data_IF_524518661299
#
_entry.id   IF_524518661299
#
_cell.length_a   1.000
_cell.length_b   1.000
_cell.length_c   1.000
_cell.angle_alpha   90.00
_cell.angle_beta   90.00
_cell.angle_gamma   90.00
#
_symmetry.space_group_name_H-M   'P 1'
#
loop_
_entity.id
_entity.type
_entity.pdbx_description
1 polymer ?
#
# COMPACT_ATOMS: atom_id res chain seq x y z
N UNK A 1 17.84 20.79 19.24
CA UNK A 1 18.01 19.95 18.09
C UNK A 1 16.49 19.30 17.66
N UNK A 2 15.64 19.18 16.84
CA UNK A 2 14.11 18.40 17.08
C UNK A 2 14.45 17.34 16.92
N UNK A 3 13.69 16.36 17.39
CA UNK A 3 14.54 14.96 17.09
C UNK A 3 13.02 13.77 16.62
N UNK A 4 13.30 13.50 15.61
CA UNK A 4 11.86 12.79 14.65
C UNK A 4 11.23 11.81 15.52
N UNK A 5 11.22 11.26 17.03
CA UNK A 5 10.54 10.86 18.09
C UNK A 5 9.81 11.68 18.64
N UNK A 6 9.81 13.09 19.19
CA UNK A 6 9.02 13.97 19.25
C UNK A 6 8.17 14.47 18.35
N UNK A 7 7.87 14.21 16.96
CA UNK A 7 7.08 14.36 15.79
C UNK A 7 5.65 15.09 15.86
N UNK A 8 5.20 14.11 16.96
CA UNK A 8 3.90 13.60 16.50
C UNK A 8 3.19 14.57 17.16
N UNK A 9 4.06 14.84 18.63
CA UNK A 9 3.87 15.69 20.04
C UNK A 9 4.16 17.14 19.75
N UNK A 10 5.03 17.30 18.67
CA UNK A 10 5.56 18.75 18.11
C UNK A 10 4.41 19.33 17.50
N UNK A 11 4.35 18.52 16.88
CA UNK A 11 3.09 19.07 15.36
C UNK A 11 1.68 19.16 16.21
N UNK A 12 1.04 18.23 17.36
CA UNK A 12 -0.01 18.76 17.77
C UNK A 12 0.18 19.43 18.89
N UNK A 13 1.37 20.18 19.55
CA UNK A 13 1.42 20.88 20.72
C UNK A 13 1.32 22.36 19.54
N UNK A 14 1.82 22.06 17.85
CA UNK A 14 1.53 23.73 17.55
C UNK A 14 0.38 23.97 16.87
N UNK A 15 -0.28 23.30 16.42
CA UNK A 15 -1.96 23.22 16.29
C UNK A 15 -2.97 23.22 17.56
N UNK A 16 -2.30 23.17 18.61
CA UNK A 16 -3.25 23.23 19.67
C UNK A 16 -3.64 24.57 20.31
N UNK A 17 -3.23 25.52 19.83
CA UNK A 17 -3.03 27.20 19.65
C UNK A 17 -4.58 27.43 19.52
N UNK A 18 -5.23 26.60 18.18
CA UNK A 18 -6.53 27.07 17.72
C UNK A 18 -7.57 26.37 18.71
N UNK A 19 -7.66 25.54 19.32
CA UNK A 19 -8.32 25.65 20.35
C UNK A 19 -8.79 26.12 21.05
N UNK A 20 -7.56 26.94 21.60
CA UNK A 20 -7.48 28.41 22.43
C UNK A 20 -8.52 29.37 21.47
N UNK A 21 -8.42 29.50 20.19
CA UNK A 21 -9.06 30.88 19.37
C UNK A 21 -7.96 31.36 19.11
N UNK A 22 -6.41 31.26 19.36
CA UNK A 22 -5.45 31.53 18.86
C UNK A 22 -4.97 31.22 17.26
N UNK A 23 -4.07 32.03 16.38
CA UNK A 23 -3.70 31.74 14.74
C UNK A 23 -2.77 30.62 15.03
N UNK A 24 -3.00 29.92 14.30
CA UNK A 24 -1.47 29.60 14.00
C UNK A 24 -0.15 30.49 13.43
N UNK A 25 0.27 30.43 13.87
CA UNK A 25 1.80 30.37 13.33
C UNK A 25 2.60 29.55 12.39
N UNK A 26 2.50 30.24 11.16
CA UNK A 26 2.55 29.78 9.73
C UNK A 26 2.93 30.92 8.52
N UNK A 27 3.64 31.14 8.14
CA UNK A 27 4.26 31.85 7.66
C UNK A 27 3.51 31.92 6.21
N UNK A 28 3.35 33.38 5.34
CA UNK A 28 2.39 33.19 4.07
C UNK A 28 3.26 32.14 3.24
N UNK A 29 4.75 32.63 3.34
CA UNK A 29 5.24 31.45 2.59
C UNK A 29 5.12 29.89 2.41
N UNK A 30 4.76 29.01 3.34
CA UNK A 30 4.82 28.34 4.04
C UNK A 30 3.24 27.62 3.55
N UNK A 31 2.31 29.03 3.17
CA UNK A 31 0.85 28.41 2.96
C UNK A 31 0.82 28.18 1.28
N UNK A 32 1.48 29.12 0.88
CA UNK A 32 1.99 29.35 -0.44
C UNK A 32 2.24 28.35 -0.98
N UNK A 33 3.78 27.29 -0.05
CA UNK A 33 4.09 26.63 -0.96
C UNK A 33 3.24 25.92 -0.79
N UNK A 34 2.31 25.15 0.05
CA UNK A 34 1.55 23.78 0.52
C UNK A 34 0.19 24.47 -0.98
N UNK A 35 0.07 25.29 -0.99
CA UNK A 35 -0.78 26.07 -2.23
C UNK A 35 -0.54 25.37 -3.19
N UNK A 36 0.95 25.68 -3.97
CA UNK A 36 1.25 24.74 -5.01
C UNK A 36 1.73 23.65 -5.11
N UNK A 37 2.14 23.05 -4.58
CA UNK A 37 2.27 21.61 -4.17
C UNK A 37 0.70 20.41 -4.15
N UNK A 38 -0.20 21.25 -3.88
CA UNK A 38 -1.70 20.83 -3.68
C UNK A 38 -2.11 21.02 -5.15
N UNK A 39 -1.78 22.52 -6.22
CA UNK A 39 -1.86 22.18 -7.53
C UNK A 39 -0.99 20.82 -8.28
N UNK A 40 0.06 21.01 -7.75
CA UNK A 40 0.89 19.81 -9.13
C UNK A 40 0.12 18.46 -8.41
N UNK A 41 -0.26 18.34 -7.19
CA UNK A 41 -1.19 17.26 -6.79
C UNK A 41 -2.39 16.84 -7.89
N UNK A 42 -2.81 17.83 -8.22
CA UNK A 42 -4.15 18.18 -8.85
C UNK A 42 -4.03 17.77 -10.60
N UNK A 43 -2.93 18.57 -10.72
CA UNK A 43 -2.35 18.40 -12.00
C UNK A 43 -2.10 17.27 -12.33
N UNK A 44 -1.34 16.18 -11.57
CA UNK A 44 -1.11 15.00 -11.79
C UNK A 44 -2.15 14.29 -11.90
N UNK A 45 -2.90 13.99 -11.09
CA UNK A 45 -4.20 13.56 -10.87
C UNK A 45 -4.57 13.33 -11.76
N UNK A 46 -5.10 14.37 -12.48
CA UNK A 46 -6.19 14.74 -13.62
C UNK A 46 -5.17 14.40 -15.37
N UNK A 47 -4.36 14.48 -15.03
CA UNK A 47 -3.15 13.96 -16.22
C UNK A 47 -2.50 12.89 -15.70
N UNK A 48 -3.10 11.52 -15.41
CA UNK A 48 -1.94 10.49 -15.45
C UNK A 48 -0.88 10.16 -16.16
N UNK A 49 0.40 10.05 -16.08
CA UNK A 49 1.07 9.52 -16.96
C UNK A 49 1.24 8.16 -17.08
N UNK A 50 1.10 7.34 -18.77
CA UNK A 50 1.07 6.01 -18.72
C UNK A 50 1.84 5.12 -17.35
N UNK A 51 1.49 4.70 -16.75
CA UNK A 51 2.16 3.58 -15.74
C UNK A 51 2.40 2.42 -16.38
N UNK A 52 3.71 2.36 -16.65
CA UNK A 52 3.61 0.88 -17.23
C UNK A 52 3.48 -0.14 -15.60
N UNK A 53 2.75 -1.21 -15.97
CA UNK A 53 2.52 -1.89 -15.03
C UNK A 53 3.56 -3.15 -14.75
N UNK A 54 4.46 -3.47 -16.17
CA UNK A 54 5.62 -4.20 -16.01
C UNK A 54 6.60 -4.06 -15.64
N UNK A 55 6.74 -3.39 -14.74
CA UNK A 55 7.98 -2.85 -14.02
C UNK A 55 8.14 -3.21 -12.26
N UNK A 56 9.43 -3.86 -11.67
CA UNK A 56 9.67 -4.00 -10.39
C UNK A 56 9.94 -2.85 -10.02
N UNK A 57 9.71 -1.61 -8.80
CA UNK A 57 9.53 -0.74 -8.28
C UNK A 57 9.78 -0.80 -6.65
N UNK A 58 10.00 -0.05 -6.45
CA UNK A 58 10.65 0.34 -4.45
C UNK A 58 9.02 0.13 -4.08
N UNK A 59 8.12 0.62 -4.52
CA UNK A 59 6.74 0.45 -4.22
C UNK A 59 5.86 -0.72 -4.57
N UNK A 60 6.42 -1.47 -4.78
CA UNK A 60 5.77 -2.96 -5.22
C UNK A 60 6.47 -3.94 -4.78
N UNK A 61 8.07 -3.77 -4.25
CA UNK A 61 8.85 -5.11 -4.04
C UNK A 61 8.58 -5.55 -2.95
N UNK A 62 7.59 -5.09 -2.24
CA UNK A 62 7.04 -5.71 -0.64
C UNK A 62 6.12 -6.99 -1.22
N UNK A 63 5.71 -6.94 -2.62
CA UNK A 63 4.06 -7.39 -2.75
C UNK A 63 4.85 -9.34 -2.87
N UNK A 64 3.78 -10.08 -2.71
CA UNK A 64 4.03 -11.53 -2.36
C UNK A 64 4.63 -11.94 -3.97
N UNK A 65 5.85 -12.55 -4.26
CA UNK A 65 6.94 -12.88 -5.03
C UNK A 65 5.87 -13.13 -6.42
N UNK A 66 4.82 -14.36 -6.02
CA UNK A 66 3.92 -14.99 -7.31
C UNK A 66 2.99 -13.56 -7.63
N UNK A 67 2.55 -13.24 -7.23
CA UNK A 67 1.83 -11.97 -7.48
C UNK A 67 2.34 -11.12 -8.32
N UNK A 68 3.88 -10.90 -8.24
CA UNK A 68 5.07 -9.94 -8.97
C UNK A 68 4.79 -10.93 -10.07
N UNK A 69 5.29 -12.17 -10.14
CA UNK A 69 5.10 -12.92 -11.16
C UNK A 69 4.33 -12.80 -12.19
N UNK A 70 2.81 -12.93 -11.71
CA UNK A 70 1.97 -12.11 -12.77
C UNK A 70 1.96 -10.87 -12.70
N UNK A 71 2.35 -10.49 -11.91
CA UNK A 71 2.26 -8.53 -12.94
C UNK A 71 3.05 -8.38 -13.89
N UNK A 72 4.12 -8.73 -14.08
CA UNK A 72 4.97 -8.81 -15.08
C UNK A 72 5.08 -10.01 -16.13
N UNK A 73 4.14 -10.88 -16.05
CA UNK A 73 4.40 -11.94 -17.01
C UNK A 73 3.49 -11.87 -17.49
N UNK A 74 1.71 -11.13 -16.96
CA UNK A 74 0.45 -11.95 -17.52
C UNK A 74 0.10 -10.81 -18.72
N UNK A 75 0.06 -11.73 -19.76
CA UNK A 75 -0.32 -10.56 -21.03
C UNK A 75 -1.31 -10.20 -21.26
N UNK A 76 -2.56 -10.87 -20.01
CA UNK A 76 -3.86 -10.11 -19.63
C UNK A 76 -3.61 -8.91 -18.99
N UNK A 77 -3.61 -7.62 -19.55
CA UNK A 77 -4.07 -6.48 -18.73
C UNK A 77 -5.33 -7.02 -18.26
N UNK A 78 -5.37 -6.82 -16.58
CA UNK A 78 -6.94 -7.01 -16.00
C UNK A 78 -7.42 -5.23 -16.84
N UNK A 79 -8.52 -6.09 -18.08
CA UNK A 79 -8.88 -4.73 -18.48
C UNK A 79 -10.31 -4.14 -16.99
N UNK A 80 -9.99 -4.56 -15.94
CA UNK A 80 -11.14 -4.36 -14.87
C UNK A 80 -10.03 -2.87 -14.71
N UNK A 81 -10.77 -1.86 -15.44
CA UNK A 81 -10.52 -0.76 -14.65
C UNK A 81 -10.73 -0.61 -13.21
N UNK A 82 -10.08 0.18 -12.18
CA UNK A 82 -10.33 0.30 -10.76
C UNK A 82 -11.68 1.27 -10.93
N UNK A 83 -12.60 1.03 -10.04
CA UNK A 83 -13.93 1.75 -9.56
C UNK A 83 -13.85 3.30 -9.36
N UNK A 84 -14.35 3.97 -9.98
CA UNK A 84 -14.75 5.61 -9.72
C UNK A 84 -13.57 6.10 -8.29
N UNK A 85 -14.67 5.40 -7.22
CA UNK A 85 -14.42 5.97 -5.79
C UNK A 85 -12.80 5.50 -5.68
N UNK A 86 -12.00 4.88 -6.63
CA UNK A 86 -10.78 4.15 -6.15
C UNK A 86 -9.68 5.89 -6.25
N UNK A 87 -10.05 6.04 -7.35
CA UNK A 87 -9.76 7.41 -7.78
C UNK A 87 -9.52 8.78 -6.54
N UNK A 88 -10.79 8.83 -6.30
CA UNK A 88 -10.54 9.71 -5.48
C UNK A 88 -9.67 9.30 -3.78
N UNK A 89 -9.69 7.93 -3.73
CA UNK A 89 -8.99 7.62 -2.49
C UNK A 89 -7.60 8.20 -2.71
N UNK A 90 -7.62 7.56 -3.53
CA UNK A 90 -5.96 8.01 -4.56
C UNK A 90 -5.41 9.26 -4.10
N UNK A 91 -6.02 10.18 -4.27
CA UNK A 91 -6.35 11.96 -4.72
C UNK A 91 -6.11 12.06 -3.04
N UNK A 92 -7.19 11.29 -1.94
CA UNK A 92 -7.00 11.87 -0.60
C UNK A 92 -5.82 11.46 0.09
N UNK A 93 -5.05 10.50 -0.40
CA UNK A 93 -3.72 10.10 0.25
C UNK A 93 -2.78 10.97 -0.68
N UNK A 94 -2.52 11.65 -1.71
CA UNK A 94 -1.70 12.33 -1.83
C UNK A 94 -2.23 14.13 -1.46
N UNK A 95 -3.06 14.59 -1.29
CA UNK A 95 -3.52 15.61 -0.66
C UNK A 95 -3.26 16.10 0.99
N UNK A 96 -3.56 14.64 1.40
CA UNK A 96 -3.27 14.37 2.91
C UNK A 96 -1.86 14.23 3.34
N UNK A 97 -0.90 13.84 2.43
CA UNK A 97 0.49 13.79 2.68
C UNK A 97 1.48 15.04 2.65
N UNK A 98 0.73 16.01 1.18
CA UNK A 98 1.33 17.63 1.44
C UNK A 98 0.75 18.41 2.34
N UNK A 99 -0.38 18.50 3.41
CA UNK A 99 -1.00 18.51 4.38
C UNK A 99 -0.16 18.40 5.71
N UNK A 100 0.42 16.77 5.47
CA UNK A 100 1.20 16.20 6.60
C UNK A 100 2.55 17.01 6.76
N UNK A 101 2.95 17.04 5.56
CA UNK A 101 4.74 17.56 5.19
C UNK A 101 4.95 19.55 5.91
N UNK A 102 3.49 19.74 5.40
CA UNK A 102 3.25 21.30 6.13
C UNK A 102 2.94 21.35 7.24
N UNK A 103 2.25 20.61 8.26
CA UNK A 103 2.21 20.30 9.76
C UNK A 103 4.12 20.01 10.22
N UNK A 104 4.77 19.06 9.21
CA UNK A 104 5.73 18.50 9.81
C UNK A 104 6.68 20.21 10.05
N UNK A 105 6.72 20.77 8.73
CA UNK A 105 7.46 22.08 9.06
C UNK A 105 7.09 23.15 9.51
N UNK A 106 6.12 23.30 9.55
CA UNK A 106 5.33 24.75 10.42
C UNK A 106 5.88 24.25 11.98
N UNK A 107 5.91 22.58 12.49
CA UNK A 107 6.26 22.42 14.15
C UNK A 107 7.85 22.30 14.03
N UNK A 108 8.82 23.38 12.68
CA UNK A 108 10.25 23.55 13.26
C UNK A 108 11.17 22.11 12.72
N UNK A 109 10.48 21.14 12.58
CA UNK A 109 11.19 20.05 11.65
C UNK A 109 11.87 19.99 10.11
N UNK A 110 12.94 19.59 10.12
CA UNK A 110 13.54 19.84 8.51
C UNK A 110 13.32 18.65 7.99
N UNK A 111 12.06 19.23 7.02
CA UNK A 111 11.99 17.92 5.72
C UNK A 111 12.90 18.47 4.29
N UNK A 112 13.51 17.12 3.83
CA UNK A 112 14.47 17.33 2.97
C UNK A 112 14.31 16.51 1.94
N UNK A 113 15.00 15.82 0.52
CA UNK A 113 14.73 14.70 -0.33
C UNK A 113 13.67 14.47 -0.63
N UNK A 114 12.17 15.66 -0.47
CA UNK A 114 10.83 15.35 -1.34
C UNK A 114 11.24 14.75 -2.18
N UNK A 115 10.38 13.30 -2.57
CA UNK A 115 9.63 12.92 -4.15
C UNK A 115 11.40 12.01 -4.47
N UNK A 116 12.31 12.18 -3.83
CA UNK A 116 13.87 11.54 -4.14
C UNK A 116 13.80 10.76 -5.11
N UNK A 117 14.17 10.55 -6.17
CA UNK A 117 14.21 9.06 -6.70
C UNK A 117 15.78 8.76 -5.82
N UNK A 118 15.32 7.11 -5.99
CA UNK A 118 16.47 6.12 -5.24
C UNK A 118 16.58 4.72 -5.92
N UNK A 119 17.06 4.17 -5.96
CA UNK A 119 17.76 2.75 -6.96
C UNK A 119 18.40 1.86 -5.96
N UNK A 120 18.00 0.59 -5.83
CA UNK A 120 18.33 -0.49 -5.12
C UNK A 120 18.31 -1.59 -5.92
N UNK A 121 19.77 -2.15 -6.54
CA UNK A 121 19.73 -3.06 -7.24
C UNK A 121 19.31 -2.92 -8.49
N UNK A 122 18.87 -2.02 -8.97
CA UNK A 122 18.27 -1.40 -10.35
C UNK A 122 16.85 -1.64 -9.77
N UNK A 123 16.10 -1.62 -8.88
CA UNK A 123 14.93 -1.43 -8.50
C UNK A 123 14.91 -0.12 -8.40
N UNK A 124 13.85 1.06 -8.96
CA UNK A 124 13.66 2.43 -8.82
C UNK A 124 12.41 2.12 -7.63
N UNK A 125 12.58 4.14 -6.88
CA UNK A 125 10.98 4.74 -6.58
C UNK A 125 11.66 6.14 -6.12
N UNK A 126 10.53 6.26 -5.42
CA UNK A 126 10.32 7.15 -4.82
C UNK A 126 10.19 7.50 -3.70
N UNK A 127 10.74 8.22 -2.87
CA UNK A 127 10.81 8.14 -1.17
C UNK A 127 10.02 9.28 -1.38
N UNK A 128 9.61 9.49 -0.27
CA UNK A 128 8.75 10.64 -0.04
C UNK A 128 9.32 11.40 0.61
N UNK A 129 10.29 11.45 1.76
CA UNK A 129 10.98 12.52 2.13
C UNK A 129 12.05 11.70 3.42
N UNK A 130 12.88 13.19 3.95
CA UNK A 130 13.80 12.70 5.36
C UNK A 130 13.15 13.78 6.10
N UNK A 131 12.57 13.56 7.60
CA UNK A 131 12.51 14.50 8.01
C UNK A 131 13.50 14.14 9.78
N UNK A 132 14.28 15.32 9.31
CA UNK A 132 15.55 15.52 10.64
C UNK A 132 16.67 14.83 10.16
N UNK A 133 16.89 14.51 8.88
CA UNK A 133 17.89 13.36 8.27
C UNK A 133 17.19 12.24 8.35
N UNK A 134 16.16 11.66 8.88
CA UNK A 134 15.85 10.60 9.10
C UNK A 134 14.75 9.88 7.62
N UNK A 135 14.84 8.68 6.96
CA UNK A 135 13.85 8.35 6.10
C UNK A 135 12.63 8.37 6.70
N UNK A 136 11.36 8.81 6.00
CA UNK A 136 9.83 8.93 6.25
C UNK A 136 9.15 9.11 5.39
N UNK A 137 8.32 7.70 5.53
CA UNK A 137 7.59 7.22 4.31
C UNK A 137 6.18 7.63 5.11
N UNK A 138 5.24 8.56 4.36
CA UNK A 138 4.08 9.10 4.58
C UNK A 138 2.42 7.88 4.37
N UNK A 139 2.12 7.41 5.61
CA UNK A 139 0.84 7.02 5.15
C UNK A 139 -0.26 7.40 5.49
N UNK A 140 -1.29 7.39 4.85
CA UNK A 140 -3.26 7.76 4.81
C UNK A 140 -3.45 6.66 5.38
N UNK A 141 -4.27 6.52 6.18
CA UNK A 141 -5.09 4.87 6.47
C UNK A 141 -6.37 5.18 6.95
N UNK A 142 -7.08 4.04 6.56
CA UNK A 142 -8.23 3.83 7.70
C UNK A 142 -8.19 4.05 8.96
N UNK A 143 -9.29 3.94 10.13
CA UNK A 143 -8.81 3.78 11.49
C UNK A 143 -8.22 1.94 11.35
N UNK A 144 -8.73 1.03 10.87
CA UNK A 144 -8.23 -0.23 11.25
C UNK A 144 -6.70 -0.41 10.91
N UNK A 145 -6.28 0.17 9.68
CA UNK A 145 -5.10 0.08 8.77
C UNK A 145 -4.05 1.08 9.69
N UNK A 146 -4.79 2.32 10.16
CA UNK A 146 -3.89 3.03 11.20
C UNK A 146 -3.54 2.27 12.75
N UNK A 147 -4.26 1.61 13.75
CA UNK A 147 -3.84 1.00 14.50
C UNK A 147 -2.74 0.18 14.58
N UNK A 148 -2.34 -0.70 12.99
CA UNK A 148 -1.25 -1.14 13.05
C UNK A 148 0.18 -0.37 13.20
N UNK A 149 -0.28 0.90 12.76
CA UNK A 149 1.13 1.86 13.06
C UNK A 149 1.07 2.25 14.35
N UNK A 150 0.08 2.48 14.88
CA UNK A 150 0.07 3.16 16.64
C UNK A 150 0.32 1.79 17.43
N UNK A 151 -0.17 0.87 16.91
CA UNK A 151 -0.13 -0.24 18.17
C UNK A 151 1.17 -0.92 17.93
N UNK A 152 1.90 -0.70 17.16
CA UNK A 152 3.39 -1.22 16.41
C UNK A 152 3.30 -2.51 15.75
N UNK A 153 2.25 -3.10 15.25
CA UNK A 153 2.05 -4.50 14.79
C UNK A 153 1.98 -4.49 13.22
N UNK A 154 2.11 -3.70 12.70
CA UNK A 154 2.23 -3.61 11.16
C UNK A 154 3.61 -4.93 11.22
N UNK A 155 4.63 -5.08 11.42
CA UNK A 155 5.57 -6.64 11.38
C UNK A 155 4.84 -7.56 11.20
N UNK A 156 3.75 -7.88 11.77
CA UNK A 156 3.14 -9.63 11.99
C UNK A 156 1.78 -9.06 10.88
N UNK A 157 1.50 -8.04 10.11
CA UNK A 157 0.16 -7.67 9.41
C UNK A 157 0.97 -6.91 8.01
N UNK A 158 1.71 -6.95 7.44
CA UNK A 158 2.44 -6.49 6.39
C UNK A 158 1.98 -6.53 5.29
N UNK A 159 0.70 -6.80 4.64
CA UNK A 159 0.29 -7.16 3.73
C UNK A 159 0.20 -6.53 2.24
N UNK A 160 0.77 -5.02 2.34
CA UNK A 160 0.76 -4.11 1.53
C UNK A 160 2.26 -4.19 0.94
N UNK A 161 3.28 -4.49 1.75
CA UNK A 161 4.69 -4.88 1.83
C UNK A 161 5.22 -3.17 2.43
N UNK A 162 4.92 -2.59 2.98
CA UNK A 162 5.78 -1.05 3.52
C UNK A 162 6.57 -1.53 4.46
N UNK A 163 7.03 -2.53 4.98
CA UNK A 163 8.70 -2.72 5.68
C UNK A 163 9.45 -2.99 4.44
N UNK A 164 9.23 -3.79 3.48
CA UNK A 164 10.31 -3.81 2.20
C UNK A 164 10.98 -2.51 1.61
N UNK A 165 9.26 -1.34 0.87
CA UNK A 165 9.63 -0.57 0.70
C UNK A 165 10.19 0.33 1.50
N UNK A 166 10.26 0.47 3.06
CA UNK A 166 11.25 1.52 4.17
C UNK A 166 12.69 0.69 3.67
N UNK A 167 12.94 -0.94 4.07
CA UNK A 167 13.95 -0.93 4.06
C UNK A 167 15.08 -0.85 2.91
N UNK A 168 14.30 -0.59 1.84
CA UNK A 168 14.78 -0.25 0.20
C UNK A 168 14.97 1.25 0.07
N UNK A 169 14.42 1.74 0.92
CA UNK A 169 14.80 3.31 0.91
C UNK A 169 15.75 3.93 1.44
N UNK A 170 15.77 3.31 3.13
CA UNK A 170 16.88 3.12 4.14
C UNK A 170 18.54 2.38 3.38
N UNK A 171 17.94 1.40 2.57
CA UNK A 171 19.22 1.25 2.13
C UNK A 171 19.98 2.19 0.89
N UNK A 172 19.24 2.40 0.50
CA UNK A 172 19.45 3.53 -0.97
C UNK A 172 20.18 5.18 -0.57
N UNK A 173 19.26 5.25 1.02
CA UNK A 173 20.05 6.69 1.65
C UNK A 173 21.32 6.02 2.74
N UNK A 174 21.51 5.29 3.00
CA UNK A 174 22.70 4.16 3.95
C UNK A 174 22.90 5.03 4.98
N UNK A 175 21.41 4.28 5.66
CA UNK A 175 20.35 4.05 6.92
C UNK A 175 19.90 3.10 7.23
N UNK A 176 19.68 2.89 8.76
CA UNK A 176 18.36 1.73 9.27
C UNK A 176 17.31 2.39 10.04
N UNK A 177 17.71 3.85 10.25
CA UNK A 177 16.50 4.43 11.01
C UNK A 177 15.54 5.36 10.30
N UNK A 178 14.28 4.49 9.62
CA UNK A 178 13.75 4.88 9.33
C UNK A 178 12.36 4.95 9.88
N UNK A 179 11.02 5.13 9.33
CA UNK A 179 10.11 4.90 9.76
C UNK A 179 8.59 5.61 9.26
N UNK A 180 7.44 5.31 9.63
CA UNK A 180 6.53 5.93 8.69
C UNK A 180 5.45 6.91 9.75
N UNK A 181 5.15 8.09 9.11
CA UNK A 181 4.20 9.23 9.20
C UNK A 181 3.13 8.73 9.12
N UNK A 182 2.20 8.05 9.98
CA UNK A 182 0.63 7.86 9.54
C UNK A 182 -0.27 8.71 9.96
N UNK A 183 -1.55 9.03 9.23
CA UNK A 183 -2.65 9.65 9.54
C UNK A 183 -3.61 9.06 9.45
N UNK A 184 -4.75 8.59 10.61
CA UNK A 184 -6.13 8.52 10.36
C UNK A 184 -6.84 9.21 9.74
N UNK A 185 -7.52 8.69 8.48
CA UNK A 185 -7.99 9.61 7.56
C UNK A 185 -9.51 10.19 8.04
N UNK A 186 -10.02 9.33 9.04
CA UNK A 186 -11.36 9.36 10.05
C UNK A 186 -10.87 10.41 10.84
N UNK A 187 -9.95 10.16 11.93
CA UNK A 187 -10.12 11.02 13.23
C UNK A 187 -8.80 12.33 12.92
N UNK A 188 -8.23 12.53 11.87
CA UNK A 188 -7.14 13.04 12.22
C UNK A 188 -6.09 12.64 13.14
N UNK A 189 -5.92 11.33 13.55
CA UNK A 189 -4.92 11.34 14.54
C UNK A 189 -3.78 10.84 13.60
N UNK A 190 -2.63 11.22 14.70
CA UNK A 190 -1.28 10.81 13.65
C UNK A 190 -0.56 10.07 15.23
N UNK A 191 0.67 8.83 14.57
CA UNK A 191 1.04 8.14 14.77
C UNK A 191 2.51 7.90 14.01
N UNK A 192 3.58 8.09 14.78
CA UNK A 192 5.14 7.83 14.23
C UNK A 192 5.30 6.12 14.48
N UNK A 193 5.21 5.62 13.37
CA UNK A 193 6.02 4.02 13.81
C UNK A 193 7.15 4.05 13.18
N UNK A 194 8.29 3.53 14.03
CA UNK A 194 9.69 3.38 13.90
C UNK A 194 9.94 1.94 13.98
N UNK A 195 9.45 0.76 13.04
CA UNK A 195 10.25 -0.66 12.77
C UNK A 195 11.58 -0.89 13.64
N UNK A 196 11.55 -1.71 14.34
CA UNK A 196 13.16 -2.28 14.61
C UNK A 196 13.64 -3.57 13.16
N UNK A 197 15.04 -3.16 13.28
CA UNK A 197 15.86 -3.54 12.43
C UNK A 197 15.28 -4.90 11.64
N UNK A 198 14.92 -5.48 12.85
CA UNK A 198 14.63 -7.46 12.64
C UNK A 198 13.25 -7.21 12.30
N UNK A 199 12.61 -6.48 12.37
CA UNK A 199 10.99 -6.27 11.37
C UNK A 199 11.43 -6.07 9.55
N UNK A 200 12.50 -5.45 9.68
CA UNK A 200 12.38 -5.47 8.09
C UNK A 200 13.77 -6.18 7.52
N UNK A 201 13.38 -6.50 6.38
CA UNK A 201 13.68 -8.13 5.26
C UNK A 201 15.10 -6.95 4.72
N UNK A 202 16.24 -8.26 4.70
CA UNK A 202 17.52 -8.03 3.73
C UNK A 202 16.54 -7.42 2.57
N UNK A 203 16.62 -6.16 2.27
CA UNK A 203 15.92 -5.53 0.97
C UNK A 203 16.64 -6.19 -0.28
N UNK A 204 18.26 -6.54 -0.76
CA UNK A 204 18.95 -6.73 -1.83
C UNK A 204 18.86 -8.26 -1.99
N UNK A 205 18.54 -9.09 -0.44
CA UNK A 205 18.23 -10.73 -1.11
C UNK A 205 16.89 -10.61 -1.11
N UNK A 206 16.11 -10.01 -0.62
CA UNK A 206 14.77 -9.63 -1.65
C UNK A 206 14.85 -9.62 -2.54
N UNK A 207 15.10 -8.66 -3.63
CA UNK A 207 14.93 -8.35 -4.55
C UNK A 207 15.57 -9.22 -5.43
N UNK A 208 17.14 -9.82 -5.10
CA UNK A 208 17.62 -11.18 -5.95
C UNK A 208 16.88 -12.25 -5.64
N UNK A 209 15.91 -12.40 -4.93
CA UNK A 209 14.92 -13.74 -5.06
C UNK A 209 13.85 -13.39 -5.67
N UNK A 210 13.22 -11.72 -5.76
CA UNK A 210 12.14 -11.98 -6.83
C UNK A 210 12.67 -11.73 -8.09
N UNK A 211 14.04 -11.41 -8.69
CA UNK A 211 14.36 -11.15 -9.91
C UNK A 211 14.71 -12.53 -10.89
N UNK A 212 14.91 -13.64 -9.26
CA UNK A 212 15.08 -14.91 -9.71
C UNK A 212 13.63 -15.66 -10.55
N UNK A 213 12.66 -14.93 -9.63
CA UNK A 213 11.40 -15.62 -9.16
C UNK A 213 10.85 -15.56 -10.55
N UNK A 214 10.66 -14.17 -11.20
CA UNK A 214 10.04 -13.67 -12.24
C UNK A 214 10.08 -13.92 -13.43
N UNK A 215 11.92 -14.90 -13.65
CA UNK A 215 12.53 -15.45 -14.96
C UNK A 215 11.96 -16.67 -15.01
N UNK A 216 10.96 -17.00 -14.13
CA UNK A 216 10.79 -19.24 -13.86
C UNK A 216 9.41 -18.64 -15.12
N UNK A 217 9.44 -19.73 -16.15
CA UNK A 217 8.27 -19.64 -16.89
C UNK A 217 6.94 -20.09 -16.02
N UNK A 218 7.26 -21.16 -15.15
CA UNK A 218 5.63 -21.29 -14.27
C UNK A 218 5.87 -20.20 -12.88
N UNK A 219 4.59 -19.83 -12.41
CA UNK A 219 4.64 -18.99 -11.44
C UNK A 219 5.36 -19.67 -10.40
N UNK A 220 5.48 -18.87 -9.15
CA UNK A 220 6.32 -19.84 -8.17
C UNK A 220 5.20 -20.41 -6.79
N UNK A 221 5.57 -20.87 -5.83
CA UNK A 221 4.48 -21.25 -5.01
C UNK A 221 3.17 -20.09 -4.53
N UNK A 222 2.37 -20.62 -4.23
CA UNK A 222 1.30 -20.10 -3.71
C UNK A 222 1.53 -19.00 -2.35
N UNK A 223 0.93 -17.61 -2.19
CA UNK A 223 1.84 -17.06 -1.29
C UNK A 223 0.74 -16.81 -0.29
N UNK A 224 -0.18 -18.03 -0.25
CA UNK A 224 -1.41 -18.24 0.90
C UNK A 224 -2.02 -19.43 0.77
N UNK A 225 -2.38 -20.20 1.78
CA UNK A 225 -3.23 -21.25 1.35
C UNK A 225 -4.89 -21.02 1.57
N UNK A 226 -5.91 -21.74 1.10
CA UNK A 226 -7.04 -21.62 1.06
C UNK A 226 -7.36 -21.91 2.59
N UNK A 227 -9.11 -21.62 3.21
CA UNK A 227 -8.92 -21.79 4.18
C UNK A 227 -10.48 -21.89 4.53
N UNK A 228 -10.61 -22.40 5.67
CA UNK A 228 -12.44 -23.41 5.69
C UNK A 228 -13.53 -22.49 5.44
N UNK A 229 -14.50 -22.96 5.13
CA UNK A 229 -15.42 -21.87 5.23
C UNK A 229 -16.36 -22.75 5.37
N UNK A 230 -16.63 -21.96 7.30
CA UNK A 230 -17.27 -23.07 9.01
C UNK A 230 -16.96 -24.43 8.32
N UNK A 231 -18.49 -24.99 8.65
CA UNK A 231 -18.29 -26.40 8.71
C UNK A 231 -18.56 -26.78 7.80
N UNK A 232 -19.09 -26.27 6.70
CA UNK A 232 -19.19 -27.16 5.21
C UNK A 232 -18.47 -27.88 4.76
N UNK A 233 -16.66 -28.22 4.79
CA UNK A 233 -16.06 -28.85 3.82
C UNK A 233 -15.43 -27.56 2.58
N UNK A 234 -16.13 -26.99 2.49
CA UNK A 234 -15.85 -26.27 1.38
C UNK A 234 -14.45 -25.08 1.98
N UNK A 235 -13.73 -24.90 0.93
CA UNK A 235 -12.26 -24.03 1.03
C UNK A 235 -12.34 -22.71 0.29
N UNK A 236 -12.14 -21.61 0.62
CA UNK A 236 -12.41 -20.33 0.57
C UNK A 236 -10.72 -19.63 0.06
N UNK A 237 -10.71 -18.59 -0.46
CA UNK A 237 -9.25 -17.75 -0.66
C UNK A 237 -9.41 -16.73 0.67
N UNK A 238 -8.22 -17.15 1.33
CA UNK A 238 -8.09 -15.73 2.34
C UNK A 238 -8.19 -14.26 1.73
N UNK A 239 -8.13 -13.50 3.26
CA UNK A 239 -8.52 -12.27 2.50
C UNK A 239 -7.70 -11.71 1.82
N UNK A 240 -6.50 -12.22 1.37
CA UNK A 240 -5.16 -11.19 0.72
C UNK A 240 -5.53 -11.77 -0.56
N UNK A 241 -5.66 -13.06 -0.72
CA UNK A 241 -6.79 -12.88 -2.25
C UNK A 241 -7.28 -12.51 -2.65
N UNK A 242 -8.63 -12.70 -1.98
CA UNK A 242 -9.50 -12.21 -2.38
C UNK A 242 -9.73 -10.43 -3.43
N UNK A 243 -8.64 -9.63 -3.01
CA UNK A 243 -8.24 -8.65 -3.48
C UNK A 243 -7.19 -8.25 -4.57
N UNK A 244 -6.36 -9.48 -5.29
CA UNK A 244 -5.43 -10.06 -5.62
C UNK A 244 -6.55 -10.01 -7.12
N UNK A 245 -5.92 -9.16 -7.84
CA UNK A 245 -6.45 -9.12 -9.48
C UNK A 245 -6.42 -10.29 -10.00
N UNK A 246 -5.16 -11.29 -9.91
CA UNK A 246 -4.67 -12.74 -10.67
C UNK A 246 -5.24 -13.46 -9.83
N UNK A 247 -6.15 -13.89 -9.12
CA UNK A 247 -7.16 -14.66 -8.06
C UNK A 247 -7.77 -15.78 -8.97
N UNK A 248 -7.75 -15.17 -10.39
CA UNK A 248 -9.04 -16.32 -11.53
C UNK A 248 -8.22 -17.06 -11.71
N UNK A 249 -6.43 -16.33 -12.31
CA UNK A 249 -6.02 -17.10 -13.14
C UNK A 249 -5.14 -17.82 -12.53
N UNK A 250 -4.46 -17.49 -11.26
CA UNK A 250 -3.48 -18.22 -9.84
C UNK A 250 -4.35 -19.68 -9.32
N UNK A 251 -5.50 -19.54 -9.44
CA UNK A 251 -6.52 -20.58 -8.96
C UNK A 251 -7.31 -20.90 -10.00
N UNK A 252 -6.91 -21.13 -11.16
CA UNK A 252 -7.46 -21.72 -12.43
C UNK A 252 -7.42 -23.33 -12.25
N UNK A 253 -6.94 -23.95 -11.64
CA UNK A 253 -6.44 -25.71 -10.97
C UNK A 253 -7.75 -26.17 -9.87
N UNK A 254 -8.20 -24.86 -9.62
CA UNK A 254 -9.45 -24.90 -8.03
C UNK A 254 -11.14 -25.85 -8.80
N UNK A 255 -11.40 -26.47 -7.63
CA UNK A 255 -12.55 -27.41 -8.01
C UNK A 255 -12.55 -27.95 -9.51
N UNK A 256 -11.19 -29.01 -9.43
CA UNK A 256 -11.01 -29.87 -10.33
C UNK A 256 -10.42 -29.09 -11.65
N UNK A 257 -10.26 -27.98 -11.89
CA UNK A 257 -10.08 -27.34 -12.99
C UNK A 257 -10.40 -26.60 -13.61
N UNK A 258 -11.95 -26.64 -13.05
CA UNK A 258 -13.30 -25.45 -13.20
C UNK A 258 -12.72 -24.31 -12.59
N UNK A 259 -11.69 -23.84 -12.11
CA UNK A 259 -11.68 -22.41 -11.45
C UNK A 259 -12.38 -22.08 -9.81
N UNK A 260 -12.28 -20.90 -9.76
CA UNK A 260 -12.80 -20.60 -8.70
C UNK A 260 -14.50 -20.40 -8.73
N UNK A 261 -15.58 -20.93 -7.83
CA UNK A 261 -16.74 -20.88 -8.01
C UNK A 261 -17.11 -19.39 -6.83
N UNK A 262 -17.72 -18.45 -6.92
CA UNK A 262 -18.14 -17.28 -6.97
C UNK A 262 -19.25 -17.37 -6.24
N UNK A 263 -19.82 -17.01 -5.00
CA UNK A 263 -20.93 -16.94 -4.43
C UNK A 263 -20.82 -15.33 -3.72
N UNK A 264 -22.28 -14.89 -4.01
CA UNK A 264 -22.79 -13.80 -3.76
C UNK A 264 -23.08 -13.92 -1.94
N UNK A 265 -22.69 -13.05 -1.06
CA UNK A 265 -23.10 -12.84 0.36
C UNK A 265 -23.83 -11.30 0.48
N UNK A 266 -24.86 -11.34 1.35
CA UNK A 266 -25.23 -9.60 1.57
C UNK A 266 -23.98 -8.81 2.19
N UNK A 267 -22.74 -9.18 2.47
CA UNK A 267 -21.83 -8.66 2.85
C UNK A 267 -20.34 -8.95 1.64
N UNK A 268 -20.93 -8.94 0.50
CA UNK A 268 -19.75 -9.34 -0.45
C UNK A 268 -19.98 -10.63 -1.14
N UNK A 269 -18.82 -10.87 -1.50
CA UNK A 269 -18.46 -12.37 -2.05
C UNK A 269 -17.59 -13.18 -1.83
N UNK A 270 -17.77 -14.64 -1.51
CA UNK A 270 -16.77 -15.66 -1.05
C UNK A 270 -16.70 -16.45 -2.79
N UNK A 271 -15.07 -16.37 -2.25
CA UNK A 271 -14.13 -17.38 -3.72
C UNK A 271 -14.03 -18.73 -3.26
N UNK A 272 -14.99 -19.96 -3.69
CA UNK A 272 -14.62 -21.01 -3.16
C UNK A 272 -13.13 -21.75 -4.13
N UNK A 273 -12.25 -22.50 -3.84
CA UNK A 273 -11.39 -23.28 -4.26
C UNK A 273 -11.85 -24.50 -4.23
N UNK A 274 -12.98 -25.00 -3.55
CA UNK A 274 -13.28 -26.35 -3.24
C UNK A 274 -14.81 -26.51 -2.64
N UNK A 275 -15.42 -27.01 -3.42
CA UNK A 275 -17.11 -26.77 -3.40
C UNK A 275 -17.63 -28.31 -2.86
N UNK A 276 -17.27 -29.16 -1.97
CA UNK A 276 -18.03 -30.14 -1.89
C UNK A 276 -19.67 -29.76 -1.72
N UNK A 277 -19.96 -28.91 -1.01
CA UNK A 277 -20.82 -28.66 -0.34
C UNK A 277 -21.54 -27.33 -0.46
N UNK A 278 -22.17 -26.67 -2.01
CA UNK A 278 -22.37 -25.53 -2.26
C UNK A 278 -23.60 -24.61 -1.61
N UNK A 279 -22.81 -23.46 -1.36
CA UNK A 279 -23.56 -22.65 -0.05
C UNK A 279 -24.97 -22.27 -1.16
N UNK A 280 -26.19 -22.31 0.15
CA UNK A 280 -27.76 -21.74 -0.45
C UNK A 280 -27.79 -20.49 -0.99
N UNK A 281 -26.98 -19.81 -1.26
CA UNK A 281 -26.67 -18.37 -1.92
C UNK A 281 -26.74 -18.59 -2.94
N UNK A 282 -26.97 -17.19 -4.04
CA UNK A 282 -26.77 -17.41 -5.28
C UNK A 282 -25.08 -17.40 -5.86
N UNK A 283 -25.11 -18.06 -7.05
CA UNK A 283 -23.82 -18.18 -8.00
C UNK A 283 -23.90 -17.05 -8.47
N UNK A 284 -22.17 -16.72 -8.92
CA UNK A 284 -22.40 -15.76 -9.56
C UNK A 284 -21.12 -15.67 -11.10
N UNK A 285 -20.82 -16.97 -10.04
CA UNK A 285 -19.47 -17.52 -11.17
C UNK A 285 -19.26 -17.20 -12.78
N UNK A 286 -20.44 -17.45 -13.59
CA UNK A 286 -20.51 -17.11 -14.92
C UNK A 286 -20.81 -15.53 -15.27
N UNK A 287 -21.10 -15.04 -14.27
CA UNK A 287 -21.12 -13.30 -14.73
C UNK A 287 -19.57 -12.69 -14.79
N UNK A 288 -18.86 -13.26 -13.88
CA UNK A 288 -17.49 -12.97 -13.35
C UNK A 288 -16.86 -13.30 -14.40
N UNK A 289 -17.03 -14.67 -15.18
CA UNK A 289 -16.40 -14.98 -16.15
C UNK A 289 -16.59 -14.78 -17.51
N UNK A 290 -17.99 -13.79 -17.92
CA UNK A 290 -18.42 -13.55 -18.73
C UNK A 290 -17.34 -12.00 -18.82
N UNK A 291 -17.75 -11.11 -17.54
CA UNK A 291 -17.13 -9.69 -17.87
C UNK A 291 -15.78 -9.54 -18.26
N UNK A 292 -14.78 -10.97 -18.52
CA UNK A 292 -13.81 -11.42 -19.24
C UNK A 292 -13.46 -11.31 -20.33
N UNK A 293 -14.67 -11.69 -21.27
CA UNK A 293 -14.74 -12.25 -22.62
C UNK A 293 -15.17 -10.96 -23.23
N UNK A 294 -15.99 -9.88 -22.75
CA UNK A 294 -16.58 -8.73 -23.33
C UNK A 294 -15.80 -7.69 -23.48
N UNK A 295 -14.65 -7.73 -22.85
CA UNK A 295 -14.16 -6.47 -23.62
C UNK A 295 -12.78 -7.12 -24.32
#
# INVERSE_FOLDING_TARGET
MKNLDNLVDDIYSKISVLGEGKPLDASSEDIDALGESIKEVLHHWANPSPRSSDMLRMSNIGKPTRQLWYDLKSENESTESLPAPVFIKFLYGHLLEEVLLFLVKISGHKVGNEQKEVSVSGIKGHMDCTIDGEVVDIKTASGFAFKKFKDGTLAEQDTFGYLPQLAGYEEAEGTQKGGFLAMNKETGELALFRPSEFDKPNIKKKIRDVKKAIKLDKPPQRCYNPEPEGSSGNMKLPKECVYCRHKFECHSDANDGLGLRVFKYSRGYSYLTQTPRPPKVIEVTNEWQKSKKTT
#
